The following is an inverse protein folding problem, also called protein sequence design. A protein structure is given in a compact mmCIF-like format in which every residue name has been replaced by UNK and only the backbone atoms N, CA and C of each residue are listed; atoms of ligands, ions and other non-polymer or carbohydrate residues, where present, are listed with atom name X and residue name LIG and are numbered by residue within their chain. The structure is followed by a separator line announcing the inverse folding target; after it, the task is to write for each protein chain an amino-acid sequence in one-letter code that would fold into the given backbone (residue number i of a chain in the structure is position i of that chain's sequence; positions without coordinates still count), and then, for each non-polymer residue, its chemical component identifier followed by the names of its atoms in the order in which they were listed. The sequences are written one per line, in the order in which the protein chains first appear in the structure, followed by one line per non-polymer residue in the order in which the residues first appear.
data_IF_132953119853
#
_entry.id   IF_132953119853
#
_cell.length_a   1.000
_cell.length_b   1.000
_cell.length_c   1.000
_cell.angle_alpha   90.00
_cell.angle_beta   90.00
_cell.angle_gamma   90.00
#
_symmetry.space_group_name_H-M   'P 1'
#
loop_
_entity.id
_entity.type
_entity.pdbx_description
1 polymer ?
#
# COMPACT_ATOMS: atom_id res chain seq x y z
N UNK A 1 27.15 -9.17 -11.63
CA UNK A 1 26.08 -9.97 -12.30
C UNK A 1 25.16 -9.39 -13.38
N UNK A 2 25.12 -9.41 -14.26
CA UNK A 2 23.96 -9.00 -15.10
C UNK A 2 23.19 -10.47 -15.60
N UNK A 3 21.42 -10.69 -14.57
CA UNK A 3 20.58 -11.35 -14.70
C UNK A 3 19.86 -11.24 -16.19
N UNK A 4 19.91 -11.66 -16.71
CA UNK A 4 18.70 -11.90 -17.75
C UNK A 4 17.60 -11.30 -17.24
N UNK A 5 16.52 -10.24 -17.65
CA UNK A 5 15.28 -9.90 -17.56
C UNK A 5 14.55 -9.75 -18.25
N UNK A 6 13.26 -10.48 -17.70
CA UNK A 6 11.38 -10.37 -18.37
C UNK A 6 11.10 -9.38 -17.72
N UNK A 7 10.07 -8.74 -18.92
CA UNK A 7 8.81 -7.46 -18.73
C UNK A 7 7.87 -8.46 -17.94
N UNK A 8 7.44 -7.74 -17.06
CA UNK A 8 6.55 -8.42 -16.22
C UNK A 8 5.18 -8.38 -16.68
N UNK A 9 4.53 -7.83 -17.78
CA UNK A 9 3.39 -8.25 -18.99
C UNK A 9 3.99 -9.42 -19.53
N UNK A 10 5.14 -9.88 -20.30
CA UNK A 10 5.68 -11.13 -20.68
C UNK A 10 5.66 -11.93 -19.71
N UNK A 11 6.12 -12.10 -18.66
CA UNK A 11 5.97 -13.02 -17.79
C UNK A 11 4.07 -13.44 -17.38
N UNK A 12 3.13 -12.27 -17.36
CA UNK A 12 1.81 -12.57 -16.79
C UNK A 12 1.67 -13.53 -18.35
N UNK A 13 1.65 -13.35 -19.18
CA UNK A 13 1.42 -14.05 -20.74
C UNK A 13 2.11 -15.28 -20.46
N UNK A 14 3.29 -15.73 -20.47
CA UNK A 14 3.40 -17.29 -20.14
C UNK A 14 2.68 -17.35 -18.89
N UNK A 15 2.45 -16.80 -17.89
CA UNK A 15 1.90 -17.75 -16.30
C UNK A 15 0.61 -17.76 -16.69
N UNK A 16 0.02 -16.87 -17.89
CA UNK A 16 -1.87 -17.43 -18.16
C UNK A 16 -1.70 -18.44 -18.93
N UNK A 17 -1.26 -18.50 -20.19
CA UNK A 17 -1.04 -19.77 -20.94
C UNK A 17 -0.08 -20.93 -20.35
N UNK A 18 0.15 -21.35 -19.49
CA UNK A 18 0.44 -22.03 -18.75
C UNK A 18 -0.74 -22.40 -17.68
N UNK A 19 -0.94 -21.52 -17.07
CA UNK A 19 -1.73 -21.78 -15.94
C UNK A 19 -3.26 -22.22 -16.34
N UNK A 20 -3.99 -21.71 -17.84
CA UNK A 20 -4.81 -22.10 -18.64
C UNK A 20 -4.42 -22.28 -20.18
N UNK A 21 -4.39 -23.56 -19.99
CA UNK A 21 -4.03 -23.91 -21.55
C UNK A 21 -5.12 -24.10 -22.42
N UNK A 22 -5.24 -23.60 -23.66
CA UNK A 22 -6.55 -23.56 -24.45
C UNK A 22 -7.06 -22.40 -24.37
N UNK A 23 -8.63 -22.84 -24.74
CA UNK A 23 -9.35 -21.50 -24.75
C UNK A 23 -9.87 -21.24 -23.29
N UNK A 24 -10.18 -20.13 -22.73
CA UNK A 24 -10.74 -19.83 -20.89
C UNK A 24 -11.50 -18.52 -21.48
N UNK A 25 -11.93 -18.11 -20.19
CA UNK A 25 -13.32 -16.89 -20.45
C UNK A 25 -12.16 -15.89 -20.03
N UNK A 26 -11.56 -15.99 -19.33
CA UNK A 26 -10.81 -14.70 -18.90
C UNK A 26 -9.60 -13.95 -19.99
N UNK A 27 -9.72 -13.06 -20.29
CA UNK A 27 -9.48 -12.05 -21.20
C UNK A 27 -8.86 -10.60 -20.24
N UNK A 28 -9.18 -10.75 -19.14
CA UNK A 28 -8.76 -9.66 -18.11
C UNK A 28 -8.30 -10.10 -16.65
N UNK A 29 -6.73 -9.81 -16.71
CA UNK A 29 -5.80 -10.44 -15.76
C UNK A 29 -5.80 -8.64 -14.87
N UNK A 30 -6.06 -8.78 -13.48
CA UNK A 30 -6.00 -7.82 -12.59
C UNK A 30 -4.64 -8.19 -11.56
N UNK A 31 -3.27 -7.68 -12.38
CA UNK A 31 -2.20 -7.70 -11.11
C UNK A 31 -2.51 -6.47 -9.81
N UNK A 32 -2.86 -7.00 -8.86
CA UNK A 32 -2.87 -6.08 -7.57
C UNK A 32 -1.63 -6.31 -6.67
N UNK A 33 -0.51 -5.57 -6.76
CA UNK A 33 0.58 -5.90 -6.28
C UNK A 33 0.67 -5.19 -4.51
N UNK A 34 1.58 -4.99 -4.41
CA UNK A 34 2.56 -4.00 -2.96
C UNK A 34 2.33 -2.47 -3.83
N UNK A 35 2.87 -2.15 -4.74
CA UNK A 35 3.17 -0.65 -5.23
C UNK A 35 2.26 -0.11 -5.94
N UNK A 36 1.43 -0.53 -6.91
CA UNK A 36 0.61 -0.53 -8.24
C UNK A 36 -0.39 -1.53 -8.28
N UNK A 37 -1.68 -1.21 -9.09
CA UNK A 37 -2.34 -1.89 -9.79
C UNK A 37 -2.08 -2.03 -11.08
N UNK A 38 -2.58 -2.67 -12.03
CA UNK A 38 -2.83 -3.28 -13.33
C UNK A 38 -3.79 -4.07 -13.50
N UNK A 39 -4.21 -3.33 -14.88
CA UNK A 39 -5.10 -4.42 -15.79
C UNK A 39 -4.18 -4.59 -17.09
N UNK A 40 -4.31 -6.04 -17.62
CA UNK A 40 -3.78 -6.70 -18.71
C UNK A 40 -5.31 -7.29 -19.25
N UNK A 41 -5.56 -6.56 -20.77
CA UNK A 41 -5.98 -7.14 -21.65
C UNK A 41 -5.66 -8.04 -22.47
N UNK A 42 -6.37 -9.20 -22.65
CA UNK A 42 -5.74 -10.38 -22.96
C UNK A 42 -6.18 -10.65 -24.55
N UNK A 43 -5.89 -11.08 -25.65
CA UNK A 43 -6.38 -11.40 -26.88
C UNK A 43 -7.39 -13.41 -27.03
N UNK A 44 -7.42 -13.58 -28.20
CA UNK A 44 -7.48 -14.74 -27.67
C UNK A 44 -6.52 -16.07 -28.01
N UNK A 45 -5.21 -15.74 -28.32
CA UNK A 45 -3.85 -16.19 -27.71
C UNK A 45 -3.34 -15.85 -26.88
N UNK A 46 -3.75 -15.38 -25.61
CA UNK A 46 -3.30 -15.00 -24.37
C UNK A 46 -2.36 -13.77 -24.49
N UNK A 47 -2.21 -13.01 -25.42
CA UNK A 47 -1.22 -12.10 -25.46
C UNK A 47 -1.78 -10.65 -25.08
N UNK A 48 -1.27 -9.63 -24.45
CA UNK A 48 -1.73 -8.56 -24.22
C UNK A 48 -1.56 -7.63 -25.02
N UNK A 49 -2.94 -7.07 -25.18
CA UNK A 49 -3.54 -6.07 -26.15
C UNK A 49 -3.42 -4.50 -25.70
N UNK A 50 -3.42 -4.63 -24.26
CA UNK A 50 -3.90 -3.54 -22.89
C UNK A 50 -3.52 -3.46 -22.31
N UNK A 51 -3.03 -2.40 -21.91
CA UNK A 51 -2.45 -2.12 -20.49
C UNK A 51 -2.64 -1.03 -19.66
N UNK A 52 -3.42 -1.02 -18.49
CA UNK A 52 -4.29 0.04 -18.15
C UNK A 52 -3.80 0.26 -16.37
N UNK A 53 -3.32 1.74 -15.94
CA UNK A 53 -2.60 1.88 -14.84
C UNK A 53 -3.65 2.93 -13.94
N UNK A 54 -3.70 2.73 -13.25
CA UNK A 54 -4.26 3.92 -11.79
C UNK A 54 -3.35 4.87 -11.96
N UNK A 55 -3.61 5.77 -11.18
CA UNK A 55 -2.80 7.25 -10.49
C UNK A 55 -1.82 6.10 -9.62
N UNK A 56 -0.57 6.63 -9.67
CA UNK A 56 0.56 6.92 -9.02
C UNK A 56 0.39 6.96 -7.23
N UNK A 57 -0.79 6.87 -6.94
CA UNK A 57 -0.89 7.17 -5.72
C UNK A 57 -0.99 6.63 -4.69
N UNK A 58 -0.19 6.39 -3.67
CA UNK A 58 0.33 5.31 -2.98
C UNK A 58 -1.22 4.92 -2.43
N UNK A 59 -2.02 5.73 -1.47
CA UNK A 59 -3.14 5.22 -1.42
C UNK A 59 -4.02 4.00 -2.02
N UNK A 60 -3.37 3.55 -3.21
CA UNK A 60 -4.55 2.39 -4.49
C UNK A 60 -3.03 1.36 -4.58
N UNK A 61 -2.78 1.05 -3.09
CA UNK A 61 -1.38 0.15 -2.94
C UNK A 61 -1.63 -0.91 -2.14
N UNK A 62 -1.07 -2.10 -2.53
CA UNK A 62 -1.04 -2.97 -1.13
C UNK A 62 -0.44 -2.79 -0.33
N UNK A 63 1.11 -2.17 -0.47
CA UNK A 63 1.43 -1.64 0.26
C UNK A 63 1.79 -0.58 1.49
N UNK A 64 0.54 0.38 1.21
CA UNK A 64 0.06 1.80 1.89
C UNK A 64 -1.15 0.83 2.78
N UNK A 65 -1.96 -0.36 2.10
CA UNK A 65 -2.95 -1.20 3.05
C UNK A 65 -2.43 -2.04 4.14
N UNK A 66 -1.19 -2.22 4.13
CA UNK A 66 -0.58 -3.07 4.97
C UNK A 66 -0.26 -2.38 6.26
N UNK A 67 0.06 -0.81 5.65
CA UNK A 67 0.77 -0.21 6.68
C UNK A 67 -0.29 0.75 7.04
N UNK A 68 -1.61 0.98 6.98
CA UNK A 68 -2.86 0.87 7.49
C UNK A 68 -3.34 -0.11 8.52
N UNK A 69 -3.04 -1.63 8.23
CA UNK A 69 -2.63 -2.60 8.98
C UNK A 69 -2.68 -2.41 10.50
N UNK A 70 -0.43 -2.38 10.16
CA UNK A 70 0.28 -2.30 11.45
C UNK A 70 0.01 -1.09 12.62
N UNK A 71 -0.75 0.16 11.74
CA UNK A 71 -1.08 1.19 12.82
C UNK A 71 -1.95 0.50 13.61
N UNK A 72 -3.51 -0.14 12.95
CA UNK A 72 -4.28 -0.78 13.77
C UNK A 72 -3.80 -2.01 14.53
N UNK A 73 -2.27 -2.57 14.71
CA UNK A 73 -2.37 -3.35 14.86
C UNK A 73 -3.19 -5.09 14.65
N UNK A 74 -2.89 -5.00 13.42
CA UNK A 74 -4.06 -5.89 12.29
C UNK A 74 -3.18 -6.56 11.47
N UNK A 75 -2.79 -7.81 11.41
CA UNK A 75 -2.10 -8.72 10.08
C UNK A 75 -3.00 -8.90 9.12
N UNK A 76 -2.71 -9.32 8.08
CA UNK A 76 -3.20 -9.39 6.82
C UNK A 76 -3.95 -10.62 7.21
N UNK A 77 -3.34 -12.15 7.90
CA UNK A 77 -4.22 -13.00 8.65
C UNK A 77 -5.33 -13.57 9.50
N UNK A 78 -5.45 -11.33 10.22
CA UNK A 78 -6.29 -11.05 10.53
C UNK A 78 -7.43 -10.90 9.70
N UNK A 79 -7.02 -10.05 9.05
CA UNK A 79 -7.96 -9.89 7.92
C UNK A 79 -9.00 -10.62 7.38
N UNK A 80 -7.90 -11.80 7.21
CA UNK A 80 -8.50 -13.42 6.15
C UNK A 80 -9.39 -13.71 7.18
N UNK A 81 -9.56 -13.83 8.40
CA UNK A 81 -10.45 -14.59 9.56
C UNK A 81 -11.64 -13.06 9.76
N UNK A 82 -11.13 -12.26 9.74
CA UNK A 82 -12.53 -10.99 10.29
C UNK A 82 -13.62 -11.58 8.88
N UNK A 83 -14.75 -11.40 9.99
CA UNK A 83 -16.01 -11.53 9.41
C UNK A 83 -15.97 -10.31 8.61
N UNK A 84 -17.03 -9.94 7.56
CA UNK A 84 -17.27 -8.79 6.12
C UNK A 84 -18.11 -8.34 7.84
N UNK A 85 -18.04 -7.05 7.91
CA UNK A 85 -18.69 -6.14 8.92
C UNK A 85 -20.17 -5.85 8.27
N UNK A 86 -21.52 -5.36 8.80
CA UNK A 86 -22.61 -5.20 8.10
C UNK A 86 -22.40 -3.80 7.92
N UNK A 87 -21.37 -2.84 8.23
CA UNK A 87 -21.34 -1.81 7.61
C UNK A 87 -19.87 -1.16 7.47
N UNK A 88 -19.38 -0.48 6.59
CA UNK A 88 -17.77 -0.35 6.58
C UNK A 88 -17.95 1.39 6.79
N UNK A 89 -16.65 1.70 7.02
CA UNK A 89 -16.09 3.02 7.60
C UNK A 89 -15.82 3.16 6.36
N UNK A 90 -16.57 4.68 5.36
CA UNK A 90 -15.68 5.19 4.23
C UNK A 90 -14.76 6.10 4.31
N UNK A 91 -13.84 5.93 3.40
CA UNK A 91 -12.27 6.49 3.82
C UNK A 91 -11.84 7.03 2.40
N UNK A 92 -11.39 8.29 2.21
CA UNK A 92 -11.22 9.24 1.06
C UNK A 92 -9.77 8.07 0.58
N UNK A 93 -10.51 7.79 -1.15
CA UNK A 93 -9.20 7.22 -1.89
C UNK A 93 -8.88 8.27 -2.69
N UNK A 94 -8.84 9.24 -2.28
CA UNK A 94 -7.95 10.35 -3.18
C UNK A 94 -6.33 10.81 -2.86
N UNK A 95 -5.85 10.72 -1.82
CA UNK A 95 -4.77 10.77 -1.62
C UNK A 95 -4.80 10.22 0.11
N UNK A 96 -3.80 9.88 0.03
CA UNK A 96 -3.12 8.84 0.82
C UNK A 96 -2.68 9.47 2.33
N UNK A 97 -2.79 11.16 2.30
CA UNK A 97 -2.23 11.60 3.63
C UNK A 97 -4.04 11.92 4.52
N UNK A 98 -5.01 11.90 3.19
CA UNK A 98 -6.40 11.84 3.71
C UNK A 98 -6.79 10.65 4.13
N UNK A 99 -6.49 9.84 3.29
CA UNK A 99 -6.64 8.29 4.10
C UNK A 99 -6.55 8.08 5.34
N UNK A 100 -5.06 7.85 5.24
CA UNK A 100 -4.97 7.96 6.66
C UNK A 100 -5.35 8.40 7.81
N UNK A 101 -5.70 9.88 7.73
CA UNK A 101 -6.20 10.73 8.46
C UNK A 101 -7.87 10.27 8.49
N UNK A 102 -8.59 9.87 8.02
CA UNK A 102 -9.95 9.18 7.88
C UNK A 102 -9.72 8.11 9.25
N UNK A 103 -8.87 6.99 8.60
CA UNK A 103 -8.83 5.77 9.54
C UNK A 103 -8.99 6.37 10.48
N UNK A 104 -8.03 6.74 11.13
CA UNK A 104 -7.04 8.00 12.15
C UNK A 104 -8.52 7.86 13.20
N UNK A 105 -8.88 9.10 12.87
CA UNK A 105 -10.29 9.55 13.18
C UNK A 105 -11.39 8.95 13.53
N UNK A 106 -11.32 7.70 12.34
CA UNK A 106 -12.59 6.43 12.56
C UNK A 106 -12.00 6.00 13.88
N UNK A 107 -10.92 5.30 14.41
CA UNK A 107 -10.42 4.49 15.37
C UNK A 107 -10.75 5.58 16.61
N UNK A 108 -10.27 6.69 16.78
CA UNK A 108 -10.51 7.79 17.53
C UNK A 108 -11.84 8.03 18.05
N UNK A 109 -12.92 7.90 16.99
CA UNK A 109 -14.20 8.09 17.31
C UNK A 109 -14.92 6.61 18.02
N UNK A 110 -14.05 5.62 18.27
CA UNK A 110 -14.51 4.20 18.27
C UNK A 110 -15.04 3.45 17.40
N UNK A 111 -15.21 3.95 16.24
CA UNK A 111 -15.26 3.12 14.99
C UNK A 111 -14.60 1.92 15.11
N UNK A 112 -15.53 0.21 14.61
CA UNK A 112 -14.49 -0.78 14.80
C UNK A 112 -13.68 -1.24 13.59
N UNK A 113 -12.62 -1.26 14.39
CA UNK A 113 -11.46 -2.14 13.09
C UNK A 113 -11.75 -2.54 12.40
N UNK A 114 -12.88 -3.71 12.23
CA UNK A 114 -13.02 -4.23 11.23
C UNK A 114 -13.71 -3.31 10.06
N UNK A 115 -14.66 -2.29 10.56
CA UNK A 115 -15.13 -1.66 9.60
C UNK A 115 -14.89 -0.35 8.82
N UNK A 116 -13.47 -0.17 9.71
CA UNK A 116 -11.73 0.69 8.85
C UNK A 116 -11.43 -0.46 7.77
N UNK A 117 -11.03 -1.71 8.11
CA UNK A 117 -10.53 -2.47 6.95
C UNK A 117 -11.70 -2.91 6.20
N UNK A 118 -12.62 -3.07 6.08
CA UNK A 118 -13.44 -3.53 5.10
C UNK A 118 -14.02 -1.62 4.20
N UNK A 119 -13.71 -0.40 4.82
CA UNK A 119 -13.61 1.07 3.92
C UNK A 119 -12.54 0.92 2.88
N UNK A 120 -11.09 0.37 3.80
CA UNK A 120 -9.68 0.50 3.30
C UNK A 120 -10.11 -0.75 2.18
N UNK A 121 -10.15 -1.67 2.23
CA UNK A 121 -10.53 -2.57 1.56
C UNK A 121 -11.63 -2.30 0.06
N UNK A 122 -13.05 -1.90 0.58
CA UNK A 122 -14.06 -1.52 -0.76
C UNK A 122 -13.07 0.11 -1.41
N UNK A 123 -12.34 0.78 -0.56
CA UNK A 123 -11.46 1.37 -1.73
C UNK A 123 -10.84 1.43 -2.59
N UNK A 124 -9.88 0.12 -2.37
CA UNK A 124 -8.81 -0.55 -2.67
C UNK A 124 -9.54 -1.21 -4.24
N UNK A 125 -10.64 -2.30 -4.04
CA UNK A 125 -11.60 -2.70 -5.05
C UNK A 125 -11.94 -1.78 -6.06
N UNK A 126 -12.54 -0.92 -5.27
CA UNK A 126 -13.21 0.93 -5.96
C UNK A 126 -12.37 1.26 -6.80
N UNK A 127 -10.94 1.09 -6.98
CA UNK A 127 -9.51 1.65 -7.61
C UNK A 127 -9.58 0.06 -8.77
N UNK A 128 -9.92 -0.81 -8.38
CA UNK A 128 -9.50 -1.87 -8.91
C UNK A 128 -10.97 -1.78 -10.49
N UNK A 129 -11.93 -1.52 -9.95
CA UNK A 129 -13.01 -1.31 -11.00
C UNK A 129 -12.86 0.00 -11.72
N UNK A 130 -12.31 0.86 -11.08
CA UNK A 130 -12.42 2.25 -12.20
C UNK A 130 -11.18 2.05 -13.64
N UNK A 131 -10.57 1.02 -13.05
CA UNK A 131 -9.56 0.75 -14.71
C UNK A 131 -10.36 -0.32 -15.41
N UNK A 132 -11.20 -1.29 -14.57
CA UNK A 132 -12.14 -2.02 -15.81
C UNK A 132 -12.84 -1.12 -16.12
N UNK A 133 -13.00 0.27 -16.48
CA UNK A 133 -14.45 0.74 -16.66
C UNK A 133 -14.51 0.55 -18.17
N UNK A 134 -13.51 0.13 -19.31
CA UNK A 134 -13.46 0.12 -20.96
C UNK A 134 -13.66 -1.43 -21.03
N UNK A 135 -13.63 -2.42 -19.87
CA UNK A 135 -13.14 -3.57 -20.34
C UNK A 135 -14.47 -4.49 -19.66
N UNK A 136 -14.33 -5.98 -20.46
CA UNK A 136 -15.41 -6.95 -19.88
C UNK A 136 -15.28 -7.30 -17.87
N UNK A 137 -16.45 -7.23 -17.71
CA UNK A 137 -16.57 -7.42 -16.03
C UNK A 137 -17.11 -8.79 -16.14
N UNK A 138 -17.24 -9.81 -17.23
CA UNK A 138 -18.07 -11.21 -16.81
C UNK A 138 -17.31 -12.22 -16.16
N UNK A 139 -16.07 -12.06 -16.54
CA UNK A 139 -15.02 -12.69 -15.95
C UNK A 139 -13.20 -12.65 -15.92
N UNK A 140 -12.44 -12.29 -14.91
CA UNK A 140 -11.49 -11.96 -14.77
C UNK A 140 -10.40 -12.71 -14.01
N UNK A 141 -8.92 -12.71 -13.90
CA UNK A 141 -8.14 -13.04 -13.00
C UNK A 141 -7.71 -12.26 -12.37
N UNK A 142 -7.44 -12.32 -11.05
CA UNK A 142 -7.06 -11.85 -10.04
C UNK A 142 -5.30 -12.01 -9.96
N UNK A 143 -4.57 -11.51 -9.53
CA UNK A 143 -3.25 -12.22 -9.41
C UNK A 143 -2.79 -10.93 -8.34
N UNK A 144 -1.05 -11.09 -7.84
CA UNK A 144 -0.46 -10.35 -7.12
C UNK A 144 -0.62 -10.93 -5.75
N UNK A 145 0.07 -9.81 -4.48
CA UNK A 145 -0.37 -10.05 -3.27
C UNK A 145 -1.87 -9.23 -2.26
N UNK A 146 -2.23 -8.81 -3.10
CA UNK A 146 -3.47 -8.05 -2.63
C UNK A 146 -4.91 -9.16 -3.18
N UNK A 147 -4.48 -10.26 -3.59
CA UNK A 147 -5.46 -11.54 -4.00
C UNK A 147 -5.65 -12.12 -2.47
N UNK A 148 -4.90 -12.22 -0.97
CA UNK A 148 -5.10 -12.44 -0.16
C UNK A 148 -5.96 -11.33 1.05
N UNK A 149 -6.25 -10.28 0.45
CA UNK A 149 -7.12 -9.46 1.28
C UNK A 149 -8.66 -9.75 0.76
N UNK A 150 -9.23 -10.51 1.73
CA UNK A 150 -10.40 -11.54 1.56
C UNK A 150 -11.58 -10.47 1.41
N UNK A 151 -11.25 -9.44 2.32
CA UNK A 151 -12.36 -8.35 2.26
C UNK A 151 -12.37 -7.59 0.85
N UNK A 152 -11.12 -7.09 0.01
CA UNK A 152 -11.66 -6.33 -1.13
C UNK A 152 -11.79 -7.40 -2.33
N UNK A 153 -11.54 -8.91 -2.05
CA UNK A 153 -12.27 -10.09 -3.06
C UNK A 153 -13.74 -9.88 -3.26
N UNK A 154 -13.95 -10.27 -1.64
CA UNK A 154 -15.34 -9.69 -1.46
C UNK A 154 -16.06 -8.64 -2.66
N UNK A 155 -15.78 -7.15 -2.29
CA UNK A 155 -15.82 -6.16 -2.85
C UNK A 155 -15.80 -5.84 -4.42
N UNK A 156 -14.69 -6.82 -4.62
CA UNK A 156 -14.73 -7.05 -6.22
C UNK A 156 -15.60 -8.32 -6.89
N UNK A 157 -16.08 -9.25 -5.99
CA UNK A 157 -16.89 -9.91 -6.37
C UNK A 157 -18.24 -9.89 -6.52
N UNK A 158 -18.55 -8.33 -5.92
CA UNK A 158 -19.95 -7.92 -6.51
C UNK A 158 -19.70 -7.05 -7.43
N UNK A 159 -19.23 -6.79 -8.14
CA UNK A 159 -18.76 -6.14 -9.38
C UNK A 159 -18.27 -7.04 -10.69
N UNK A 160 -17.71 -8.06 -10.64
CA UNK A 160 -17.11 -8.78 -11.65
C UNK A 160 -17.78 -10.54 -11.18
N UNK A 161 -18.31 -10.83 -12.09
CA UNK A 161 -19.28 -12.24 -11.91
C UNK A 161 -18.42 -13.32 -11.86
N UNK A 162 -17.54 -13.72 -12.10
CA UNK A 162 -16.34 -15.00 -12.25
C UNK A 162 -15.01 -14.07 -12.06
N UNK A 163 -14.58 -14.24 -10.74
CA UNK A 163 -13.56 -13.82 -10.55
C UNK A 163 -12.67 -14.80 -9.63
N UNK A 164 -11.84 -15.26 -10.69
CA UNK A 164 -10.89 -16.26 -10.29
C UNK A 164 -9.80 -16.13 -9.89
N UNK A 165 -9.30 -16.54 -8.79
CA UNK A 165 -8.04 -16.51 -8.07
C UNK A 165 -7.29 -17.70 -8.14
N UNK A 166 -6.01 -17.84 -8.99
CA UNK A 166 -5.27 -19.14 -9.38
C UNK A 166 -4.50 -19.08 -7.91
N UNK A 167 -4.38 -20.66 -7.62
CA UNK A 167 -3.22 -21.02 -6.39
C UNK A 167 -1.74 -19.96 -6.61
N UNK A 168 -1.75 -19.71 -7.82
CA UNK A 168 -0.51 -19.41 -7.77
C UNK A 168 -0.37 -17.39 -7.60
N UNK A 169 -1.70 -17.09 -7.25
CA UNK A 169 -2.22 -15.68 -7.36
C UNK A 169 -0.82 -14.54 -7.09
N UNK A 170 -0.23 -15.25 -5.84
CA UNK A 170 0.82 -13.99 -5.29
C UNK A 170 2.34 -14.31 -5.52
N UNK A 171 2.43 -15.30 -6.28
CA UNK A 171 4.02 -15.76 -7.00
C UNK A 171 3.60 -15.93 -8.78
N UNK A 172 2.57 -15.09 -9.29
CA UNK A 172 2.17 -15.39 -10.54
C UNK A 172 3.12 -14.74 -11.88
N UNK A 173 3.45 -13.42 -11.30
CA UNK A 173 4.57 -13.41 -12.37
C UNK A 173 5.95 -13.90 -12.38
N UNK A 174 6.36 -14.21 -11.08
CA UNK A 174 7.11 -15.28 -10.69
C UNK A 174 7.45 -16.56 -11.32
N UNK A 175 6.24 -17.09 -11.92
CA UNK A 175 5.82 -18.74 -12.30
C UNK A 175 5.82 -18.15 -13.78
N UNK A 176 5.95 -17.13 -14.39
CA UNK A 176 5.97 -17.04 -15.93
C UNK A 176 7.74 -16.54 -16.07
N UNK A 177 8.47 -15.91 -15.05
CA UNK A 177 9.70 -15.67 -14.76
C UNK A 177 10.61 -16.85 -15.23
N UNK A 178 10.05 -17.56 -13.98
CA UNK A 178 10.98 -19.35 -13.82
C UNK A 178 10.11 -19.91 -15.75
N UNK A 179 9.59 -20.20 -16.06
CA UNK A 179 8.75 -20.37 -17.47
C UNK A 179 9.73 -19.39 -18.54
N UNK A 180 9.96 -18.78 -18.49
CA UNK A 180 10.46 -17.85 -19.52
C UNK A 180 11.76 -18.70 -19.78
N UNK A 181 12.51 -18.23 -18.06
CA UNK A 181 14.42 -19.05 -17.74
C UNK A 181 14.40 -20.68 -18.61
N UNK A 182 13.14 -21.25 -18.38
CA UNK A 182 13.43 -22.73 -18.86
C UNK A 182 13.76 -22.40 -20.49
N UNK A 183 13.04 -21.57 -21.00
CA UNK A 183 12.82 -21.87 -22.50
C UNK A 183 13.99 -20.92 -22.97
N UNK A 184 14.16 -20.36 -22.34
CA UNK A 184 15.97 -19.40 -22.98
C UNK A 184 16.90 -19.11 -22.73
N UNK A 185 16.90 -20.68 -21.78
CA UNK A 185 18.52 -20.83 -21.24
C UNK A 185 18.97 -20.24 -20.53
N UNK A 186 18.38 -19.82 -19.46
CA UNK A 186 19.07 -18.90 -18.54
C UNK A 186 20.32 -19.49 -17.94
N UNK A 187 21.27 -18.22 -17.51
CA UNK A 187 22.52 -18.86 -17.20
C UNK A 187 22.37 -19.55 -15.89
N UNK A 188 23.07 -20.81 -15.36
CA UNK A 188 23.03 -21.48 -13.92
C UNK A 188 23.53 -20.61 -13.02
N UNK A 189 22.98 -20.38 -11.75
CA UNK A 189 23.78 -19.58 -10.53
C UNK A 189 24.40 -21.03 -9.91
N UNK A 190 25.94 -20.18 -9.72
CA UNK A 190 26.33 -21.38 -8.17
C UNK A 190 26.35 -21.06 -7.36
N UNK A 191 26.01 -19.77 -6.64
CA UNK A 191 25.76 -19.28 -5.26
C UNK A 191 24.70 -18.04 -5.55
N UNK A 192 23.81 -18.06 -4.54
CA UNK A 192 22.66 -16.98 -4.18
C UNK A 192 23.41 -15.78 -3.46
N UNK A 193 24.85 -15.94 -2.99
CA UNK A 193 26.01 -14.87 -2.42
C UNK A 193 26.14 -13.40 -3.81
N UNK A 194 26.10 -13.97 -4.74
CA UNK A 194 26.21 -12.71 -6.11
C UNK A 194 24.76 -12.16 -6.21
N UNK A 195 23.70 -12.63 -5.81
CA UNK A 195 22.55 -11.82 -5.31
C UNK A 195 21.90 -10.98 -4.14
N UNK A 196 22.92 -11.33 -3.35
CA UNK A 196 22.85 -11.17 -2.18
C UNK A 196 24.21 -9.84 -1.70
N UNK A 197 24.51 -9.00 -2.83
CA UNK A 197 25.31 -7.55 -2.39
C UNK A 197 25.06 -7.25 -1.75
N UNK A 198 25.24 -6.71 -0.27
CA UNK A 198 24.78 -5.46 0.66
C UNK A 198 25.43 -4.68 -0.45
N UNK A 199 24.50 -3.70 -0.93
CA UNK A 199 24.34 -2.36 -1.31
C UNK A 199 25.05 -1.82 -0.12
N UNK A 200 26.44 -1.31 0.02
CA UNK A 200 26.93 -0.13 0.79
C UNK A 200 26.02 1.16 0.58
N UNK A 201 24.92 1.43 1.02
CA UNK A 201 24.77 2.68 0.97
C UNK A 201 25.53 3.60 0.62
N UNK A 202 24.83 4.62 -0.50
CA UNK A 202 26.06 5.36 0.13
C UNK A 202 25.62 7.33 0.73
N UNK A 203 24.64 6.58 1.29
CA UNK A 203 23.69 7.53 2.25
C UNK A 203 25.11 7.57 4.04
N UNK A 204 25.49 8.57 3.62
CA UNK A 204 26.24 8.91 4.93
C UNK A 204 25.74 9.42 5.76
N UNK A 205 25.66 8.74 7.09
CA UNK A 205 25.04 8.59 8.14
C UNK A 205 25.45 10.16 8.99
N UNK A 206 24.63 10.84 9.24
CA UNK A 206 25.46 12.27 9.33
C UNK A 206 25.38 11.71 10.88
N UNK A 207 26.70 12.39 11.77
CA UNK A 207 27.03 11.95 13.41
C UNK A 207 25.82 12.28 13.93
N UNK A 208 25.41 11.98 15.59
CA UNK A 208 24.15 12.52 15.91
C UNK A 208 24.42 13.78 16.47
N UNK A 209 23.46 13.97 16.62
CA UNK A 209 23.02 15.59 16.89
C UNK A 209 23.93 15.86 18.30
N UNK A 210 23.94 14.98 19.43
CA UNK A 210 24.85 15.28 20.49
C UNK A 210 26.34 15.33 20.24
N UNK A 211 26.23 15.33 19.41
CA UNK A 211 28.38 15.45 18.76
C UNK A 211 29.00 16.56 18.31
N UNK A 212 27.35 17.17 17.66
CA UNK A 212 27.26 18.88 17.26
C UNK A 212 26.56 19.90 18.60
N UNK A 213 26.64 19.56 19.36
CA UNK A 213 26.29 20.35 20.76
C UNK A 213 26.88 21.76 20.89
N UNK A 214 28.35 21.32 21.04
CA UNK A 214 29.10 22.53 21.19
C UNK A 214 29.21 23.15 19.90
N UNK A 215 28.46 23.16 18.86
CA UNK A 215 28.20 24.00 17.87
C UNK A 215 27.17 25.00 17.68
N UNK A 216 26.27 24.60 18.55
CA UNK A 216 25.25 25.36 18.63
C UNK A 216 24.76 26.10 19.87
N UNK A 217 25.14 27.61 19.58
CA UNK A 217 24.50 28.27 20.52
C UNK A 217 23.19 28.45 21.16
N UNK A 218 22.51 28.04 22.37
CA UNK A 218 20.90 28.31 22.75
C UNK A 218 21.27 29.71 23.15
N UNK A 219 19.96 30.19 22.83
CA UNK A 219 19.67 31.35 23.49
C UNK A 219 18.51 31.39 24.61
N UNK A 220 19.23 31.49 25.37
CA UNK A 220 18.46 31.77 26.93
C UNK A 220 17.48 32.90 26.77
N UNK A 221 16.33 33.02 26.93
CA UNK A 221 15.25 33.88 27.48
C UNK A 221 15.12 33.84 28.42
N UNK A 222 15.40 35.10 29.29
CA UNK A 222 14.80 35.25 30.66
C UNK A 222 13.42 35.10 31.03
N UNK A 223 13.14 33.94 31.94
CA UNK A 223 11.90 33.46 32.66
C UNK A 223 11.99 34.56 33.17
N UNK A 224 10.54 35.49 33.30
CA UNK A 224 10.36 36.58 34.31
C UNK A 224 9.65 35.98 34.79
N UNK A 225 9.33 36.02 36.57
CA UNK A 225 8.65 35.40 37.39
C UNK A 225 7.66 36.45 38.13
N UNK A 226 6.10 35.86 37.45
CA UNK A 226 5.01 36.88 38.01
C UNK A 226 4.79 36.65 39.97
N UNK A 227 5.16 38.20 39.97
CA UNK A 227 4.63 38.49 41.28
C UNK A 227 3.56 38.60 41.80
N UNK A 228 3.25 38.03 43.55
CA UNK A 228 1.95 37.88 43.74
C UNK A 228 1.35 39.10 43.60
N UNK A 229 0.14 39.37 43.29
CA UNK A 229 -0.56 40.63 42.86
C UNK A 229 -0.60 41.03 41.50
N UNK A 230 0.28 40.65 40.58
CA UNK A 230 0.14 41.08 39.44
C UNK A 230 -0.63 40.49 38.33
N UNK A 231 -1.53 41.49 37.72
CA UNK A 231 -2.37 40.90 37.01
C UNK A 231 -1.69 40.47 35.60
N UNK A 232 -2.38 39.30 35.56
CA UNK A 232 -1.14 38.25 34.68
C UNK A 232 -2.55 37.60 33.51
N UNK A 233 -1.98 37.51 32.54
CA UNK A 233 -2.91 36.85 31.19
C UNK A 233 -1.81 35.78 30.99
N UNK A 234 -2.62 34.68 30.69
CA UNK A 234 -2.61 33.12 30.79
C UNK A 234 -2.95 33.02 29.02
N UNK A 235 -1.52 32.99 28.31
CA UNK A 235 -2.53 32.47 27.00
C UNK A 235 -1.68 30.77 27.02
N UNK A 236 -2.44 29.94 26.20
CA UNK A 236 -2.31 28.61 26.14
C UNK A 236 -2.50 27.90 24.59
N UNK A 237 -1.30 27.60 24.11
CA UNK A 237 -1.00 26.94 22.86
C UNK A 237 -0.99 25.11 22.74
N UNK A 238 -2.39 24.41 22.26
CA UNK A 238 -2.73 22.96 22.69
C UNK A 238 -2.50 22.71 21.25
N UNK A 239 -1.04 21.79 21.09
CA UNK A 239 -0.54 21.23 20.21
C UNK A 239 -0.96 19.82 20.33
N UNK A 240 -1.45 18.70 18.66
CA UNK A 240 -1.30 17.37 18.99
C UNK A 240 -0.07 16.79 19.95
N UNK A 241 0.96 17.67 19.96
CA UNK A 241 2.47 16.86 20.25
C UNK A 241 2.83 16.89 21.40
N UNK A 242 2.57 18.72 21.83
CA UNK A 242 2.73 19.74 22.65
C UNK A 242 2.19 20.56 23.30
N UNK A 243 1.52 20.77 24.67
CA UNK A 243 1.30 21.87 24.94
C UNK A 243 2.23 22.99 25.57
N UNK A 244 1.68 24.16 25.27
CA UNK A 244 2.90 25.78 25.21
C UNK A 244 2.16 26.51 26.26
N UNK A 245 2.31 27.01 27.25
CA UNK A 245 2.07 27.92 28.32
C UNK A 245 2.88 29.25 27.99
N UNK A 246 2.22 30.52 27.88
CA UNK A 246 2.96 31.92 28.43
C UNK A 246 1.92 32.71 29.14
N UNK A 247 3.09 32.88 30.26
CA UNK A 247 2.19 33.92 31.20
C UNK A 247 2.77 35.38 31.00
N UNK A 248 2.19 36.03 30.76
CA UNK A 248 2.90 37.93 30.61
C UNK A 248 2.04 38.43 31.82
N UNK A 249 2.71 39.62 32.00
CA UNK A 249 2.22 40.43 33.08
C UNK A 249 1.47 41.14 32.34
N UNK A 250 0.45 41.84 32.83
CA UNK A 250 -0.29 43.51 32.19
C UNK A 250 0.37 44.59 32.78
N UNK A 251 1.32 45.28 32.01
CA UNK A 251 1.95 47.14 31.84
C UNK A 251 0.65 48.14 31.49
N UNK A 252 0.59 48.48 32.58
CA UNK A 252 -0.30 50.03 32.13
C UNK A 252 0.55 50.81 31.83
#
# INVERSE_FOLDING_TARGET
LTLPTISEPEAVELAVSHTFPGTHPYRVVISAGGETFMVYHLDEDNRIQGIYTGNKCASGTGEFFLQQLGRMDISLDDVERMSQPESFHKVSGRCSVFCKSDCTHALNKGIPKAQVVAGLSRMLAGKVIELLKKLPKSSALLIGGCSRNASMVHYLRERIRDLCIPESATWFEALGTALWALENEAPTMQSLDGIMQQRKTSLSFLKPLETSRGMVQFKHHPRARAGGGDETIVGLDVGSTTTKGVVMRRRY
#
